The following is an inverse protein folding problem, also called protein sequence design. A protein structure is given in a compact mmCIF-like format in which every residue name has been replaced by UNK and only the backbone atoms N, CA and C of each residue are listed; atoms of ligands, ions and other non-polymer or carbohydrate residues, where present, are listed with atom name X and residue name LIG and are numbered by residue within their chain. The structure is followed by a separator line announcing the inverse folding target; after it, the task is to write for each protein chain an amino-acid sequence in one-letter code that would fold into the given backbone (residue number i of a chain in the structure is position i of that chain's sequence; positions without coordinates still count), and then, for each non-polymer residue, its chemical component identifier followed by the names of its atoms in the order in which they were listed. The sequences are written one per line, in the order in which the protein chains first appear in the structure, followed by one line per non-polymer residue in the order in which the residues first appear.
data_IF_572198152541
#
_entry.id   IF_572198152541
#
_cell.length_a   1.000
_cell.length_b   1.000
_cell.length_c   1.000
_cell.angle_alpha   90.00
_cell.angle_beta   90.00
_cell.angle_gamma   90.00
#
_symmetry.space_group_name_H-M   'P 1'
#
loop_
_entity.id
_entity.type
_entity.pdbx_description
1 polymer ?
#
# COMPACT_ATOMS: atom_id res chain seq x y z
N UNK A 1 -3.24 -22.13 -6.42
CA UNK A 1 -2.15 -22.22 -5.48
C UNK A 1 -3.33 -21.95 -4.38
N UNK A 2 -3.83 -22.00 -2.76
CA UNK A 2 -4.89 -21.93 -2.00
C UNK A 2 -3.93 -20.91 -1.28
N UNK A 3 -4.34 -19.69 -1.18
CA UNK A 3 -4.08 -18.95 -0.28
C UNK A 3 -4.07 -18.44 1.08
N UNK A 4 -4.86 -19.24 1.48
CA UNK A 4 -5.17 -19.22 3.14
C UNK A 4 -5.72 -18.26 3.54
N UNK A 5 -6.90 -16.99 2.72
CA UNK A 5 -7.10 -15.35 3.38
C UNK A 5 -8.70 -15.99 3.59
N UNK A 6 -9.23 -17.07 3.25
CA UNK A 6 -10.74 -16.76 3.74
C UNK A 6 -10.99 -16.52 4.91
N UNK A 7 -12.10 -15.81 5.50
CA UNK A 7 -12.37 -15.62 6.83
C UNK A 7 -11.25 -14.76 7.40
N UNK A 8 -10.34 -14.39 6.83
CA UNK A 8 -9.46 -13.48 7.23
C UNK A 8 -9.78 -11.82 7.15
N UNK A 9 -8.86 -10.98 8.23
CA UNK A 9 -9.31 -9.55 8.25
C UNK A 9 -8.45 -9.07 7.57
N UNK A 10 -8.85 -8.24 6.92
CA UNK A 10 -7.60 -6.82 6.04
C UNK A 10 -7.95 -5.86 6.33
N UNK A 11 -7.29 -4.55 6.72
CA UNK A 11 -7.29 -3.67 6.98
C UNK A 11 -6.64 -2.65 5.47
N UNK A 12 -6.89 -1.77 4.62
CA UNK A 12 -5.83 -1.40 3.31
C UNK A 12 -5.85 -0.04 3.72
N UNK A 13 -5.22 0.76 3.91
CA UNK A 13 -4.77 2.25 3.60
C UNK A 13 -5.30 2.71 2.05
N UNK A 14 -5.72 3.66 1.76
CA UNK A 14 -6.08 4.18 0.78
C UNK A 14 -6.70 3.70 -0.81
N UNK A 15 -7.60 2.53 0.35
CA UNK A 15 -7.97 1.96 -0.83
C UNK A 15 -9.53 2.09 -2.01
N UNK A 16 -9.47 3.01 -1.83
CA UNK A 16 -10.44 3.74 -3.37
C UNK A 16 -10.10 3.56 -4.40
N UNK A 17 -9.10 3.93 -5.09
CA UNK A 17 -8.51 3.41 -6.15
C UNK A 17 -6.87 2.92 -6.83
N UNK A 18 -6.45 2.86 -7.61
CA UNK A 18 -5.15 2.44 -8.25
C UNK A 18 -4.92 1.43 -7.44
N UNK A 19 -3.60 0.87 -7.18
CA UNK A 19 -3.06 -0.12 -6.15
C UNK A 19 -4.35 -0.76 -5.14
N UNK A 20 -4.38 0.65 -4.44
CA UNK A 20 -5.42 0.19 -3.20
C UNK A 20 -6.34 -0.71 -3.70
N UNK A 21 -7.71 -0.09 -4.57
CA UNK A 21 -8.74 -0.38 -4.54
C UNK A 21 -8.26 -1.62 -5.39
N UNK A 22 -7.61 -2.32 -6.03
CA UNK A 22 -6.87 -3.43 -6.62
C UNK A 22 -6.74 -4.58 -5.37
N UNK A 23 -5.98 -3.88 -4.72
CA UNK A 23 -5.85 -5.03 -3.68
C UNK A 23 -6.95 -5.20 -2.68
N UNK A 24 -7.85 -4.15 -2.19
CA UNK A 24 -9.09 -4.69 -1.83
C UNK A 24 -9.89 -5.53 -2.51
N UNK A 25 -9.72 -5.53 -3.97
CA UNK A 25 -11.14 -6.20 -4.60
C UNK A 25 -10.05 -7.53 -4.42
N UNK A 26 -8.85 -7.50 -4.75
CA UNK A 26 -8.40 -9.58 -4.75
C UNK A 26 -8.54 -9.81 -3.53
N UNK A 27 -8.15 -9.00 -2.77
CA UNK A 27 -8.27 -9.62 -1.08
C UNK A 27 -10.04 -10.21 -1.12
N UNK A 28 -10.84 -9.11 -1.23
CA UNK A 28 -12.46 -9.75 -1.41
C UNK A 28 -12.38 -10.86 -1.99
N UNK A 29 -11.87 -11.62 -3.51
CA UNK A 29 -12.02 -12.37 -4.08
C UNK A 29 -11.40 -13.44 -3.59
N UNK A 30 -10.64 -13.55 -3.15
CA UNK A 30 -10.00 -14.70 -2.03
C UNK A 30 -10.93 -14.81 -0.35
N UNK A 31 -11.50 -13.60 -0.57
CA UNK A 31 -12.57 -14.86 0.45
C UNK A 31 -12.13 -13.78 2.27
N UNK A 32 -11.35 -12.69 2.24
CA UNK A 32 -11.18 -12.37 3.15
C UNK A 32 -12.10 -11.02 3.31
N UNK A 33 -12.49 -10.61 4.79
CA UNK A 33 -12.88 -9.35 5.38
C UNK A 33 -12.42 -8.68 4.93
N UNK A 34 -12.64 -7.16 4.07
CA UNK A 34 -11.75 -5.85 3.96
C UNK A 34 -12.05 -4.68 4.39
N UNK A 35 -11.47 -3.98 5.71
CA UNK A 35 -11.70 -2.97 5.78
C UNK A 35 -10.95 -1.87 4.92
N UNK A 36 -11.31 -0.89 4.72
CA UNK A 36 -10.13 -0.10 4.07
C UNK A 36 -10.99 1.35 4.11
N UNK A 37 -9.75 2.47 3.81
CA UNK A 37 -10.16 3.84 3.82
C UNK A 37 -9.48 4.81 3.22
N UNK A 38 -9.81 5.91 2.71
CA UNK A 38 -9.52 6.95 2.29
C UNK A 38 -10.02 8.48 2.34
N UNK A 39 -9.87 9.82 1.76
CA UNK A 39 -10.04 10.88 2.54
C UNK A 39 -11.43 11.15 2.15
N UNK A 40 -12.00 11.15 0.73
CA UNK A 40 -12.92 11.27 -0.34
C UNK A 40 -14.09 10.04 0.35
N UNK A 41 -15.08 10.86 1.38
CA UNK A 41 -16.15 10.07 2.00
C UNK A 41 -17.34 9.63 0.90
N UNK A 42 -17.31 10.19 -0.69
CA UNK A 42 -18.17 9.43 -1.29
C UNK A 42 -17.54 8.75 -2.18
N UNK A 43 -16.18 8.39 -2.42
CA UNK A 43 -15.77 7.37 -2.79
C UNK A 43 -15.71 6.22 -1.86
N UNK A 44 -15.24 6.17 -0.76
CA UNK A 44 -15.69 5.35 0.06
C UNK A 44 -16.87 4.97 -0.05
N UNK A 45 -17.87 5.42 0.22
CA UNK A 45 -19.39 5.21 0.07
C UNK A 45 -19.83 4.18 -0.83
N UNK A 46 -19.00 4.43 -2.13
CA UNK A 46 -19.87 4.39 -3.38
C UNK A 46 -19.12 2.46 -3.23
N UNK A 47 -17.90 2.66 -2.91
CA UNK A 47 -17.09 1.51 -3.41
C UNK A 47 -17.30 0.24 -2.44
N UNK A 48 -17.73 1.11 -1.43
CA UNK A 48 -18.07 -0.18 -0.45
C UNK A 48 -19.71 -0.80 -0.25
N UNK A 49 -20.27 -0.01 -0.99
CA UNK A 49 -21.32 0.01 -1.56
C UNK A 49 -21.56 -1.31 -2.90
N UNK A 50 -20.91 -1.13 -3.54
CA UNK A 50 -20.37 -1.54 -5.05
C UNK A 50 -19.84 -2.90 -4.39
N UNK A 51 -18.99 -3.23 -3.55
CA UNK A 51 -18.57 -4.51 -3.12
C UNK A 51 -19.73 -5.48 -1.77
N UNK A 52 -20.31 -4.71 -1.41
CA UNK A 52 -21.69 -5.40 -0.51
C UNK A 52 -22.91 -5.69 -1.72
N UNK A 53 -22.90 -5.11 -2.58
CA UNK A 53 -23.93 -5.62 -3.87
C UNK A 53 -23.16 -7.51 -3.92
N UNK A 54 -21.96 -7.31 -4.47
CA UNK A 54 -21.36 -8.79 -4.57
C UNK A 54 -21.57 -9.17 -3.93
N UNK A 55 -21.55 -9.53 -2.81
CA UNK A 55 -21.58 -10.23 -1.72
C UNK A 55 -20.27 -10.24 -0.51
N UNK A 56 -19.95 -9.14 -0.79
CA UNK A 56 -18.37 -8.88 0.28
C UNK A 56 -18.40 -8.49 1.16
N UNK A 57 -18.25 -9.33 2.34
CA UNK A 57 -17.64 -8.36 3.96
C UNK A 57 -16.91 -7.45 3.98
N UNK A 58 -17.37 -6.16 3.98
CA UNK A 58 -16.24 -5.26 3.86
C UNK A 58 -16.46 -3.67 4.90
N UNK A 59 -15.94 -2.93 5.14
CA UNK A 59 -16.33 -1.90 6.17
C UNK A 59 -15.37 -0.81 4.93
N UNK A 60 -16.22 0.63 4.47
CA UNK A 60 -15.43 1.88 4.46
C UNK A 60 -15.48 2.92 5.52
N UNK A 61 -14.17 3.38 5.36
CA UNK A 61 -14.04 4.20 6.99
C UNK A 61 -13.01 5.66 6.17
N UNK A 62 -14.05 6.37 7.04
CA UNK A 62 -13.46 8.07 6.33
C UNK A 62 -12.01 8.11 7.11
N UNK A 63 -10.90 8.26 6.57
CA UNK A 63 -9.44 8.42 7.42
C UNK A 63 -8.58 9.24 6.11
N UNK A 64 -7.68 10.07 6.92
CA UNK A 64 -6.75 10.80 6.35
C UNK A 64 -5.38 10.44 6.94
N UNK A 65 -4.06 9.57 6.40
CA UNK A 65 -3.44 9.22 6.59
C UNK A 65 -2.01 10.20 7.56
N UNK A 66 -2.65 11.72 7.08
CA UNK A 66 -1.74 12.82 7.25
C UNK A 66 -2.44 13.25 8.74
N UNK A 67 -3.31 12.48 9.03
CA UNK A 67 -3.87 12.79 10.30
C UNK A 67 -3.86 12.58 11.62
N UNK A 68 -2.98 12.67 12.51
CA UNK A 68 -3.07 11.81 14.45
C UNK A 68 -4.59 11.07 15.00
N UNK A 69 -4.34 10.61 14.95
CA UNK A 69 -5.45 9.61 15.70
C UNK A 69 -6.03 8.06 14.12
N UNK A 70 -6.14 9.30 13.16
CA UNK A 70 -7.05 8.72 12.21
C UNK A 70 -6.64 7.24 12.21
N UNK A 71 -5.39 7.00 11.47
CA UNK A 71 -4.90 5.50 11.50
C UNK A 71 -4.93 4.64 12.41
N UNK A 72 -4.89 5.03 13.54
CA UNK A 72 -4.85 3.92 15.14
C UNK A 72 -6.77 3.52 15.01
N UNK A 73 -7.51 4.95 14.76
CA UNK A 73 -8.76 4.68 15.09
C UNK A 73 -9.17 4.00 13.61
N UNK A 74 -8.62 4.02 12.48
CA UNK A 74 -8.93 2.93 11.43
C UNK A 74 -9.08 1.50 11.72
N UNK A 75 -7.81 1.16 12.24
CA UNK A 75 -7.51 0.10 12.74
C UNK A 75 -8.39 -0.62 14.01
N UNK A 76 -8.38 -0.05 14.91
CA UNK A 76 -9.45 -0.23 15.82
C UNK A 76 -10.65 -0.70 15.51
N UNK A 77 -11.56 0.36 14.64
CA UNK A 77 -12.93 -0.11 14.39
C UNK A 77 -12.71 -0.98 13.75
N UNK A 78 -11.46 -1.32 12.29
CA UNK A 78 -11.75 -2.49 11.44
C UNK A 78 -11.80 -3.73 12.40
N UNK A 79 -10.63 -3.89 13.56
CA UNK A 79 -10.92 -4.75 14.04
C UNK A 79 -12.01 -5.35 15.02
N UNK A 80 -12.73 -3.83 15.85
CA UNK A 80 -13.87 -4.15 16.47
C UNK A 80 -15.20 -4.90 15.67
N UNK A 81 -15.29 -3.88 14.19
CA UNK A 81 -15.89 -4.51 13.67
C UNK A 81 -15.93 -6.20 13.38
N UNK A 82 -14.87 -6.74 12.87
CA UNK A 82 -14.75 -7.88 12.06
C UNK A 82 -13.98 -8.99 13.53
N UNK A 83 -14.20 -8.40 15.03
CA UNK A 83 -13.71 -9.03 15.79
C UNK A 83 -12.66 -9.62 15.48
N UNK A 84 -11.11 -9.25 15.01
CA UNK A 84 -10.07 -9.70 14.46
C UNK A 84 -9.06 -8.86 13.77
N UNK A 85 -8.10 -9.13 13.81
CA UNK A 85 -7.27 -8.09 12.18
C UNK A 85 -5.86 -9.14 12.21
N UNK A 86 -6.01 -9.80 11.13
CA UNK A 86 -4.81 -10.46 10.49
C UNK A 86 -3.87 -9.74 9.40
N UNK A 87 -3.94 -8.70 8.62
CA UNK A 87 -3.72 -8.23 7.33
C UNK A 87 -3.58 -6.54 7.96
N UNK A 88 -2.43 -5.98 7.19
CA UNK A 88 -2.51 -4.10 7.06
C UNK A 88 -1.79 -4.43 5.92
N UNK A 89 -2.69 -3.24 4.88
CA UNK A 89 -1.66 -3.18 4.06
C UNK A 89 -1.45 -1.35 4.02
N UNK A 90 -0.38 -0.76 3.98
CA UNK A 90 0.03 0.18 3.79
C UNK A 90 0.04 0.68 2.69
N UNK A 91 -0.87 1.34 1.89
CA UNK A 91 -0.76 1.57 0.38
C UNK A 91 -1.30 3.04 0.30
N UNK A 92 -1.88 3.93 1.17
CA UNK A 92 -1.76 5.33 1.43
C UNK A 92 -0.39 6.21 1.26
N UNK A 93 -0.69 6.93 -0.12
CA UNK A 93 1.04 7.88 -0.34
C UNK A 93 0.60 8.29 -1.97
N UNK A 94 1.32 9.15 -2.42
CA UNK A 94 1.48 9.79 -3.61
C UNK A 94 2.87 10.11 -3.43
N UNK A 95 2.96 10.53 -5.03
CA UNK A 95 4.27 10.66 -5.42
C UNK A 95 4.73 12.30 -5.27
N UNK A 96 5.45 13.12 -4.30
CA UNK A 96 6.03 14.23 -4.49
C UNK A 96 7.20 14.05 -4.61
N UNK A 97 7.71 14.22 -6.25
CA UNK A 97 9.27 14.67 -6.80
C UNK A 97 9.11 16.09 -7.16
N UNK A 98 10.25 16.41 -6.54
CA UNK A 98 10.86 17.98 -6.99
C UNK A 98 12.31 17.57 -6.68
N UNK A 99 13.02 18.70 -7.32
CA UNK A 99 14.19 19.37 -7.28
C UNK A 99 14.57 19.92 -5.49
N UNK A 100 15.31 19.00 -5.10
CA UNK A 100 15.74 19.42 -3.43
C UNK A 100 15.48 20.78 -3.37
N UNK A 101 16.12 22.46 -3.71
CA UNK A 101 16.17 23.32 -3.87
C UNK A 101 14.40 23.88 -4.24
N UNK A 102 13.45 22.81 -4.30
CA UNK A 102 12.05 23.63 -4.60
C UNK A 102 11.49 23.24 -3.69
N UNK A 103 11.83 21.80 -2.87
CA UNK A 103 10.54 21.19 -1.73
C UNK A 103 11.36 22.12 -0.40
N UNK A 104 10.01 22.23 -0.25
CA UNK A 104 9.73 23.37 0.81
C UNK A 104 9.35 22.77 2.43
N UNK A 105 9.82 23.30 3.67
CA UNK A 105 9.59 22.02 4.86
C UNK A 105 8.23 21.33 4.89
N UNK A 106 7.31 22.10 4.99
CA UNK A 106 6.02 21.58 4.79
C UNK A 106 5.67 20.43 3.55
N UNK A 107 6.55 20.65 2.59
CA UNK A 107 5.96 19.38 1.59
C UNK A 107 7.41 18.12 2.57
N UNK A 108 8.26 18.10 3.21
CA UNK A 108 8.70 17.24 3.87
C UNK A 108 7.92 16.83 4.79
N UNK A 109 7.33 17.56 5.76
CA UNK A 109 6.50 17.42 7.11
C UNK A 109 5.22 16.45 6.67
N UNK A 110 4.85 16.68 5.70
CA UNK A 110 3.28 16.20 4.57
C UNK A 110 3.90 14.96 4.12
N UNK A 111 5.11 14.48 3.51
CA UNK A 111 5.54 13.08 2.59
C UNK A 111 5.80 12.23 3.96
N UNK A 112 7.25 12.76 5.25
CA UNK A 112 7.09 12.21 6.46
C UNK A 112 5.57 11.71 7.24
N UNK A 113 5.20 12.61 7.37
CA UNK A 113 3.78 12.42 8.14
C UNK A 113 2.73 10.80 7.33
N UNK A 114 3.17 11.23 6.05
CA UNK A 114 1.96 10.24 5.00
C UNK A 114 2.39 8.78 4.95
N UNK A 115 3.98 8.84 4.42
CA UNK A 115 4.82 7.82 4.20
C UNK A 115 5.66 6.77 5.57
N UNK A 116 5.83 7.99 6.65
CA UNK A 116 6.65 6.71 7.70
C UNK A 116 5.56 7.19 8.91
N UNK A 117 4.97 8.22 8.96
CA UNK A 117 4.08 8.18 10.51
C UNK A 117 2.95 7.31 10.36
N UNK A 118 2.19 7.07 9.52
CA UNK A 118 0.99 6.51 9.15
C UNK A 118 1.45 5.09 9.47
N UNK A 119 2.60 4.71 8.39
CA UNK A 119 2.97 3.30 8.70
C UNK A 119 3.35 2.90 10.33
N UNK A 120 3.77 3.71 10.82
CA UNK A 120 4.31 3.83 12.40
C UNK A 120 3.07 3.57 13.29
N UNK A 121 1.88 4.20 13.10
CA UNK A 121 0.69 4.49 13.61
C UNK A 121 -0.31 3.30 13.37
N UNK A 122 -0.46 2.88 12.20
CA UNK A 122 -1.04 1.24 11.85
C UNK A 122 -0.15 0.34 12.25
N UNK A 123 1.22 0.40 12.14
CA UNK A 123 1.71 -0.99 12.84
C UNK A 123 1.55 -0.74 14.64
N UNK A 124 1.65 0.27 15.07
CA UNK A 124 1.17 0.35 16.56
C UNK A 124 -0.01 -0.11 17.06
N UNK A 125 -1.21 0.36 16.11
CA UNK A 125 -2.40 -0.09 16.87
C UNK A 125 -2.67 -1.62 16.24
N UNK A 126 -2.34 -2.15 14.73
CA UNK A 126 -2.71 -3.64 14.63
C UNK A 126 -1.57 -4.37 15.42
N UNK A 127 -0.72 -4.61 16.20
CA UNK A 127 0.46 -5.52 16.77
C UNK A 127 -0.23 -6.21 17.58
N UNK A 128 -1.09 -5.12 18.48
CA UNK A 128 -1.85 -5.99 19.91
C UNK A 128 -3.06 -7.09 19.43
N UNK A 129 -3.76 -6.16 18.11
CA UNK A 129 -4.46 -7.02 17.63
C UNK A 129 -4.46 -8.28 16.71
N UNK A 130 -2.84 -8.48 16.13
CA UNK A 130 -2.57 -9.42 15.33
C UNK A 130 -2.19 -10.65 16.50
N UNK A 131 -1.34 -10.07 17.55
CA UNK A 131 -1.00 -11.08 18.74
C UNK A 131 -2.06 -12.06 19.31
N UNK A 132 -3.18 -11.20 19.42
CA UNK A 132 -4.53 -12.02 19.97
C UNK A 132 -5.21 -12.91 19.25
N UNK A 133 -4.75 -13.15 17.90
CA UNK A 133 -4.94 -14.41 16.75
C UNK A 133 -3.96 -15.64 16.21
N UNK A 134 -2.72 -14.88 16.98
CA UNK A 134 -1.29 -15.52 16.92
C UNK A 134 -1.00 -15.73 15.90
N UNK A 135 -0.80 -14.15 15.14
CA UNK A 135 0.02 -13.91 14.09
C UNK A 135 -0.50 -12.73 13.12
N UNK A 136 0.39 -12.23 12.27
CA UNK A 136 0.25 -11.06 11.08
C UNK A 136 0.62 -10.97 9.64
N UNK A 137 -0.30 -10.09 9.41
CA UNK A 137 0.86 -9.77 8.48
C UNK A 137 0.83 -7.91 7.67
N UNK A 138 2.15 -7.58 8.01
CA UNK A 138 2.09 -6.06 7.83
C UNK A 138 2.60 -5.68 6.21
N UNK A 139 1.96 -5.04 5.45
CA UNK A 139 2.63 -5.33 3.52
C UNK A 139 2.85 -3.51 3.88
N UNK A 140 3.51 -3.05 3.01
CA UNK A 140 4.43 -1.73 3.18
C UNK A 140 4.33 -1.30 1.13
N UNK A 141 3.50 -0.41 0.92
CA UNK A 141 3.55 -0.17 -0.67
C UNK A 141 4.58 0.18 -0.35
N UNK A 142 5.82 0.91 -1.82
CA UNK A 142 7.01 1.56 -1.57
C UNK A 142 6.88 1.57 -3.09
N UNK A 143 8.23 2.33 -3.35
CA UNK A 143 8.72 2.47 -5.06
C UNK A 143 10.42 1.92 -5.41
N UNK A 144 10.83 1.50 -6.16
CA UNK A 144 12.12 1.30 -6.43
C UNK A 144 13.22 2.06 -6.12
N UNK A 145 12.58 3.86 -6.24
CA UNK A 145 13.56 4.60 -6.17
C UNK A 145 13.45 4.76 -4.56
N UNK A 146 13.16 3.72 -3.63
CA UNK A 146 13.73 3.87 -2.45
C UNK A 146 15.25 3.36 -2.08
N UNK A 147 14.89 2.15 -2.95
CA UNK A 147 16.23 1.20 -2.77
C UNK A 147 17.58 2.50 -3.68
N UNK A 148 17.05 3.04 -4.99
CA UNK A 148 17.85 3.60 -5.83
C UNK A 148 17.20 4.94 -6.38
N UNK A 149 17.24 5.75 -5.60
CA UNK A 149 17.09 7.30 -5.60
C UNK A 149 17.76 8.15 -7.11
N UNK A 150 16.92 8.59 -7.51
CA UNK A 150 17.88 9.31 -8.61
C UNK A 150 17.47 10.82 -8.32
N UNK A 151 18.15 12.04 -8.96
CA UNK A 151 18.04 13.15 -9.22
C UNK A 151 16.34 13.76 -9.12
N UNK A 152 16.23 14.48 -8.45
CA UNK A 152 14.41 15.44 -8.34
C UNK A 152 13.54 14.72 -8.16
N UNK A 153 14.24 13.71 -7.27
CA UNK A 153 13.30 12.90 -6.50
C UNK A 153 13.06 13.17 -4.69
N UNK A 154 13.07 14.15 -4.42
CA UNK A 154 12.63 13.96 -3.19
C UNK A 154 11.14 15.33 -3.01
N UNK A 155 10.62 14.88 -1.70
CA UNK A 155 11.42 14.10 -0.44
C UNK A 155 10.90 12.54 -0.49
N UNK A 156 10.46 12.23 -1.46
CA UNK A 156 9.42 11.03 -1.73
C UNK A 156 10.62 9.92 -1.52
N UNK A 157 11.35 9.71 -2.15
CA UNK A 157 12.95 8.57 -2.10
C UNK A 157 13.14 8.79 -0.02
N UNK A 158 13.45 9.37 0.38
CA UNK A 158 14.09 9.83 1.24
C UNK A 158 12.80 9.48 2.43
N UNK A 159 11.68 9.53 2.94
CA UNK A 159 10.31 8.84 3.39
C UNK A 159 10.59 7.48 2.90
N UNK A 160 10.29 7.29 1.59
CA UNK A 160 10.34 5.85 1.34
C UNK A 160 11.35 5.06 1.78
N UNK A 161 12.83 5.33 1.84
CA UNK A 161 14.19 4.71 2.64
C UNK A 161 13.83 4.40 3.70
N UNK A 162 13.04 5.55 4.54
CA UNK A 162 13.03 4.93 6.04
C UNK A 162 11.93 4.23 5.82
N UNK A 163 10.78 4.30 5.36
CA UNK A 163 10.24 3.00 5.38
C UNK A 163 10.24 1.46 5.11
N UNK A 164 11.15 1.71 3.81
CA UNK A 164 12.16 0.42 4.19
C UNK A 164 13.13 0.02 5.49
N UNK A 165 13.39 0.53 5.92
CA UNK A 165 14.21 0.77 7.37
C UNK A 165 13.14 -0.11 8.46
N UNK A 166 11.99 0.78 8.36
CA UNK A 166 11.01 1.01 9.49
C UNK A 166 10.69 -0.71 9.18
N UNK A 167 10.07 -1.47 8.26
CA UNK A 167 9.31 -2.61 7.62
C UNK A 167 10.76 -3.57 7.84
N UNK A 168 12.18 -3.32 7.91
CA UNK A 168 13.09 -4.19 8.41
C UNK A 168 13.34 -4.22 9.64
N UNK A 169 13.26 -3.16 10.04
CA UNK A 169 13.29 -3.62 12.11
C UNK A 169 12.33 -3.86 12.53
N UNK A 170 10.78 -3.72 12.19
CA UNK A 170 9.81 -4.25 12.66
C UNK A 170 9.70 -5.78 12.36
N UNK A 171 10.36 -6.19 10.85
CA UNK A 171 9.85 -8.12 10.86
C UNK A 171 11.08 -8.70 11.72
N UNK A 172 12.18 -7.95 12.04
CA UNK A 172 12.90 -8.78 13.14
C UNK A 172 12.38 -8.88 14.41
N UNK A 173 11.94 -7.76 15.01
CA UNK A 173 10.98 -7.79 16.20
C UNK A 173 9.95 -8.49 16.78
N UNK A 174 8.71 -8.52 15.37
CA UNK A 174 7.53 -9.12 15.53
C UNK A 174 8.10 -10.70 15.01
N UNK A 175 8.81 -10.92 14.43
CA UNK A 175 8.95 -12.15 13.78
C UNK A 175 8.48 -13.89 14.97
N UNK A 176 8.99 -13.42 16.39
CA UNK A 176 8.77 -14.41 17.17
C UNK A 176 7.47 -14.32 17.74
N UNK A 177 6.39 -13.47 16.94
CA UNK A 177 4.93 -13.28 17.62
C UNK A 177 4.22 -14.00 15.71
N UNK A 178 4.97 -14.73 15.06
CA UNK A 178 4.37 -14.49 13.52
C UNK A 178 3.67 -13.98 12.84
N UNK A 179 4.15 -12.48 13.39
CA UNK A 179 3.54 -11.30 12.59
C UNK A 179 4.77 -11.08 11.53
N UNK A 180 4.72 -11.08 9.92
CA UNK A 180 5.43 -11.22 9.20
C UNK A 180 5.42 -9.79 8.10
N UNK A 181 6.44 -8.71 8.56
CA UNK A 181 6.74 -7.59 7.70
C UNK A 181 7.74 -7.78 6.45
N UNK A 182 6.65 -7.60 5.44
CA UNK A 182 7.66 -7.14 4.22
C UNK A 182 6.74 -5.66 3.72
N UNK A 183 7.57 -5.16 1.87
CA UNK A 183 7.13 -4.21 1.44
C UNK A 183 7.02 -4.77 -0.05
N UNK A 184 6.27 -4.17 -0.70
CA UNK A 184 6.23 -4.10 -2.53
C UNK A 184 6.63 -3.11 -2.84
N UNK A 185 7.89 -3.07 -3.82
CA UNK A 185 8.19 -1.58 -4.36
C UNK A 185 7.96 -1.60 -5.83
N UNK A 186 6.97 -0.90 -6.09
CA UNK A 186 6.40 -0.59 -7.64
C UNK A 186 7.37 0.16 -8.15
N UNK A 187 7.42 0.07 -9.84
CA UNK A 187 7.76 0.47 -10.85
C UNK A 187 6.70 1.15 -11.55
N UNK A 188 6.29 1.90 -12.44
CA UNK A 188 5.40 2.33 -13.59
C UNK A 188 4.41 1.55 -13.77
N UNK A 189 3.52 1.76 -12.65
CA UNK A 189 2.13 1.31 -12.29
C UNK A 189 0.97 2.25 -13.18
N UNK A 190 0.02 2.16 -13.98
CA UNK A 190 -1.13 2.16 -14.33
C UNK A 190 -2.18 2.81 -12.90
N UNK A 191 -2.35 4.20 -13.27
CA UNK A 191 -3.31 4.56 -11.98
C UNK A 191 -3.56 6.33 -12.08
N UNK A 192 -4.86 6.19 -11.35
CA UNK A 192 -5.22 8.20 -11.58
C UNK A 192 -4.01 9.02 -11.41
N UNK A 193 -3.08 8.59 -10.80
CA UNK A 193 -1.96 9.51 -10.33
C UNK A 193 -1.03 10.07 -11.73
N UNK A 194 -1.01 8.78 -12.47
CA UNK A 194 -0.82 8.79 -14.02
C UNK A 194 -1.31 9.48 -15.00
N UNK A 195 -3.22 9.21 -14.66
CA UNK A 195 -3.59 9.74 -15.83
C UNK A 195 -3.60 11.49 -15.67
N UNK A 196 -3.44 12.20 -14.22
CA UNK A 196 -3.01 13.44 -13.84
C UNK A 196 -1.91 13.82 -14.68
N UNK A 197 -1.07 13.08 -14.54
CA UNK A 197 0.86 13.35 -15.08
C UNK A 197 0.22 13.44 -17.01
N UNK A 198 -0.93 12.32 -17.39
CA UNK A 198 -0.71 12.49 -18.56
C UNK A 198 -1.51 14.25 -18.84
N UNK A 199 -2.54 14.46 -18.21
CA UNK A 199 -3.42 15.58 -18.43
C UNK A 199 -2.21 17.03 -18.23
N UNK A 200 -1.39 17.05 -16.75
CA UNK A 200 -0.46 18.33 -17.12
C UNK A 200 0.91 18.39 -18.52
N UNK A 201 1.19 16.91 -18.81
CA UNK A 201 1.83 16.48 -20.04
C UNK A 201 1.12 16.90 -21.09
N UNK A 202 -0.31 17.45 -21.18
CA UNK A 202 -0.73 17.92 -22.58
C UNK A 202 -1.06 16.41 -23.32
N UNK A 203 -0.96 15.14 -23.34
CA UNK A 203 -1.03 13.87 -23.52
C UNK A 203 -2.31 13.13 -23.48
N UNK A 204 -2.81 12.23 -24.43
CA UNK A 204 -3.94 11.43 -23.67
C UNK A 204 -3.23 10.19 -22.81
N UNK A 205 -4.48 9.62 -22.52
CA UNK A 205 -3.71 8.39 -21.03
C UNK A 205 -3.06 7.71 -22.10
N UNK A 206 -3.64 7.48 -23.11
CA UNK A 206 -3.22 6.23 -24.10
C UNK A 206 -1.49 6.03 -24.47
N UNK A 207 -1.43 7.90 -24.54
CA UNK A 207 0.01 8.26 -25.17
C UNK A 207 1.05 8.35 -24.09
N UNK A 208 0.61 8.66 -23.06
CA UNK A 208 1.29 8.82 -21.15
C UNK A 208 2.05 7.35 -21.39
N UNK A 209 1.25 6.70 -21.19
CA UNK A 209 1.29 4.59 -20.76
C UNK A 209 2.09 4.55 -21.48
N UNK A 210 1.78 4.32 -23.58
CA UNK A 210 2.63 4.50 -24.21
C UNK A 210 4.28 4.53 -24.14
N UNK A 211 4.57 5.76 -23.79
CA UNK A 211 5.96 6.67 -23.53
C UNK A 211 6.62 6.22 -22.10
N UNK A 212 5.49 6.09 -21.16
CA UNK A 212 6.15 5.36 -20.20
C UNK A 212 6.75 4.35 -19.89
N UNK A 213 5.38 3.19 -21.14
CA UNK A 213 6.26 1.77 -21.18
C UNK A 213 7.16 1.53 -21.68
N UNK A 214 7.75 2.24 -22.70
CA UNK A 214 9.28 2.24 -23.50
C UNK A 214 10.12 2.35 -22.59
N UNK A 215 10.16 3.31 -21.66
CA UNK A 215 11.12 3.08 -20.15
C UNK A 215 11.29 2.28 -19.60
N UNK A 216 10.36 1.22 -19.41
CA UNK A 216 10.79 -0.36 -18.69
C UNK A 216 11.45 -1.38 -19.24
N UNK A 217 11.74 -2.20 -19.03
CA UNK A 217 12.15 -3.69 -19.68
C UNK A 217 11.51 -4.23 -20.46
N UNK A 218 9.94 -4.21 -19.79
CA UNK A 218 9.05 -5.01 -20.24
C UNK A 218 8.04 -4.78 -21.27
N UNK A 219 8.75 -3.12 -21.42
CA UNK A 219 7.88 -2.28 -23.00
C UNK A 219 6.61 -1.84 -22.26
N UNK A 220 6.14 -2.24 -20.88
CA UNK A 220 4.79 -1.75 -21.11
C UNK A 220 4.94 -0.85 -19.61
N UNK A 221 3.64 -0.51 -18.96
CA UNK A 221 3.42 -0.51 -17.65
C UNK A 221 2.75 -0.98 -17.31
N UNK A 222 3.28 -1.81 -15.77
CA UNK A 222 2.56 -2.76 -14.41
C UNK A 222 0.86 -1.99 -14.87
N UNK A 223 -0.19 -3.36 -14.54
CA UNK A 223 -1.42 -3.02 -14.09
C UNK A 223 -1.18 -2.86 -12.41
N UNK A 224 -2.15 -2.38 -12.15
CA UNK A 224 -2.58 -2.28 -10.38
C UNK A 224 -2.85 -3.76 -9.95
N UNK A 225 -3.90 -5.03 -10.97
CA UNK A 225 -3.86 -6.14 -10.01
C UNK A 225 -2.47 -7.02 -10.37
N UNK A 226 -1.25 -6.61 -11.22
CA UNK A 226 -0.22 -7.11 -10.98
C UNK A 226 0.55 -6.97 -9.41
N UNK A 227 0.51 -6.02 -9.02
CA UNK A 227 0.52 -5.82 -7.56
C UNK A 227 0.44 -5.85 -6.50
N UNK A 228 -1.35 -5.93 -6.83
CA UNK A 228 -2.05 -6.43 -5.67
C UNK A 228 -2.39 -8.50 -5.52
N UNK A 229 -2.00 -8.87 -6.75
CA UNK A 229 -1.38 -10.13 -6.68
C UNK A 229 -0.17 -10.62 -5.73
N UNK A 230 0.79 -9.77 -5.56
CA UNK A 230 1.52 -9.88 -4.96
C UNK A 230 1.77 -9.54 -3.29
N UNK A 231 0.80 -9.11 -3.07
CA UNK A 231 0.30 -8.15 -1.70
C UNK A 231 -0.48 -9.60 -1.25
N UNK A 232 -1.28 -9.78 -2.01
CA UNK A 232 -2.10 -11.44 -1.55
C UNK A 232 -1.58 -12.40 -1.34
N UNK A 233 -0.12 -12.52 -2.29
CA UNK A 233 0.53 -13.44 -1.49
C UNK A 233 1.08 -13.67 -0.49
N UNK A 234 1.86 -12.40 -0.18
CA UNK A 234 2.34 -11.69 1.25
C UNK A 234 1.44 -12.21 2.42
N UNK A 235 0.21 -11.27 1.74
CA UNK A 235 -0.82 -11.79 2.85
C UNK A 235 -1.42 -13.20 3.64
N UNK A 236 -0.90 -13.58 2.53
CA UNK A 236 -1.25 -15.22 2.82
C UNK A 236 -0.20 -16.08 3.56
N UNK A 237 -1.08 -17.23 3.71
CA UNK A 237 0.19 -18.35 4.40
C UNK A 237 0.87 -19.13 3.50
N UNK A 238 0.62 -19.05 1.91
CA UNK A 238 1.68 -19.29 1.10
C UNK A 238 2.83 -18.87 1.18
N UNK A 239 3.02 -17.27 2.04
CA UNK A 239 4.43 -16.63 2.43
C UNK A 239 4.48 -16.88 3.49
N UNK A 240 4.07 -17.72 4.61
CA UNK A 240 4.66 -18.22 5.51
C UNK A 240 6.22 -18.11 6.15
N UNK A 241 6.71 -18.45 5.41
CA UNK A 241 8.60 -17.89 6.09
C UNK A 241 8.85 -16.78 4.65
N UNK A 242 8.19 -15.60 4.58
CA UNK A 242 8.95 -14.62 3.96
C UNK A 242 8.70 -13.71 5.08
N UNK A 243 9.51 -13.16 5.42
CA UNK A 243 9.47 -11.90 6.17
C UNK A 243 11.17 -10.62 6.20
N UNK A 244 10.98 -9.47 6.42
CA UNK A 244 11.46 -8.51 5.80
C UNK A 244 12.04 -8.63 4.70
N UNK A 245 11.71 -8.89 3.89
CA UNK A 245 11.94 -8.73 2.56
C UNK A 245 11.16 -7.41 1.41
N UNK A 246 11.75 -7.25 0.46
CA UNK A 246 11.15 -5.66 -0.41
C UNK A 246 11.13 -6.66 -1.80
N UNK A 247 9.95 -7.17 -2.22
CA UNK A 247 10.00 -7.57 -3.96
C UNK A 247 9.90 -6.15 -4.48
N UNK A 248 10.42 -6.16 -5.64
CA UNK A 248 10.14 -5.07 -6.94
C UNK A 248 8.73 -5.56 -7.61
N UNK A 249 8.22 -5.07 -8.21
CA UNK A 249 7.21 -5.13 -9.19
C UNK A 249 6.79 -3.88 -10.42
N UNK A 250 7.74 -4.23 -10.67
CA UNK A 250 8.45 -3.01 -11.59
C UNK A 250 9.07 -3.56 -13.01
N UNK A 251 8.69 -4.64 -13.92
CA UNK A 251 8.96 -4.95 -15.16
C UNK A 251 10.27 -4.76 -15.39
N UNK A 252 11.38 -5.07 -14.19
CA UNK A 252 12.73 -5.31 -14.54
C UNK A 252 13.40 -3.75 -14.29
N UNK A 253 12.20 -2.26 -14.01
CA UNK A 253 12.78 -0.97 -14.32
C UNK A 253 14.11 -0.95 -13.22
N UNK A 254 13.89 -1.80 -11.75
CA UNK A 254 15.13 -1.33 -11.33
C UNK A 254 16.49 -1.90 -11.50
N UNK A 255 17.72 -1.30 -11.54
CA UNK A 255 19.03 -1.75 -11.80
C UNK A 255 19.25 -2.39 -10.17
N UNK A 256 18.83 -2.58 -9.19
CA UNK A 256 18.99 -3.16 -7.97
C UNK A 256 17.90 -4.05 -7.71
N UNK A 257 18.28 -5.49 -6.56
CA UNK A 257 17.23 -6.40 -6.36
C UNK A 257 16.91 -5.81 -5.09
#
# INVERSE_FOLDING_TARGET
MELGLRGKVAAVTGGTEGIGKSTVERLVAEGAKVAFCARRAELVQTFAAELKKQGADVLGIVADASKEGDMERFIDEAAKHFGRLDIVVNNAGGSGQMAFDKVEDNFWDLDIEIKVMAQVRTARAAIPHMKKVGGGRIISLNMVGAKQPGAAMFPTTVSRAAGLALAKGLSKELAAHNILVNVVAVGKIKSKQQERGAERNKKTVEQHYADTGKTVPMQRMGESEEVANVIAFLASDAASYVTGSCINVDGGLSGVL
#
